data_IF_292366602674
#
_entry.id   IF_292366602674
#
_cell.length_a   1.000
_cell.length_b   1.000
_cell.length_c   1.000
_cell.angle_alpha   90.00
_cell.angle_beta   90.00
_cell.angle_gamma   90.00
#
_symmetry.space_group_name_H-M   'P 1'
#
loop_
_entity.id
_entity.type
_entity.pdbx_description
1 polymer ?
#
# COMPACT_ATOMS: atom_id res chain seq x y z
N UNK A 1 -23.24 -5.17 10.60
CA UNK A 1 -22.06 -4.55 10.24
C UNK A 1 -21.92 -2.96 10.27
N UNK A 2 -21.19 -2.54 10.75
CA UNK A 2 -21.11 -1.15 11.03
C UNK A 2 -21.06 -0.55 9.57
N UNK A 3 -21.17 0.58 9.09
CA UNK A 3 -20.32 1.24 7.39
C UNK A 3 -19.30 1.28 8.01
N UNK A 4 -18.29 1.47 7.26
CA UNK A 4 -17.07 1.75 7.94
C UNK A 4 -17.35 3.69 8.07
N UNK A 5 -16.68 4.14 9.03
CA UNK A 5 -16.64 4.95 9.04
C UNK A 5 -16.00 6.37 8.16
N UNK A 6 -14.73 5.81 7.67
CA UNK A 6 -13.54 6.13 6.56
C UNK A 6 -14.49 6.50 5.33
N UNK A 7 -14.15 7.45 4.56
CA UNK A 7 -14.66 7.98 2.90
C UNK A 7 -14.60 6.73 2.33
N UNK A 8 -15.47 6.63 1.66
CA UNK A 8 -15.44 5.21 0.69
C UNK A 8 -14.47 6.11 -0.58
N UNK A 9 -13.46 5.07 -0.92
CA UNK A 9 -12.32 5.11 -2.22
C UNK A 9 -13.71 4.83 -3.45
N UNK A 10 -14.39 4.46 -3.53
CA UNK A 10 -15.18 3.82 -4.19
C UNK A 10 -16.51 4.57 -4.65
N UNK A 11 -16.07 5.42 -4.17
CA UNK A 11 -17.74 6.46 -4.56
C UNK A 11 -17.37 7.54 -5.18
N UNK A 12 -17.67 7.97 -6.37
CA UNK A 12 -17.46 8.53 -7.39
C UNK A 12 -17.00 9.96 -6.95
N UNK A 13 -17.62 10.94 -6.38
CA UNK A 13 -17.60 12.17 -5.85
C UNK A 13 -16.41 12.37 -4.41
N UNK A 14 -16.45 11.33 -4.11
CA UNK A 14 -14.78 11.33 -3.09
C UNK A 14 -13.45 11.03 -4.14
N UNK A 15 -13.68 10.73 -5.62
CA UNK A 15 -12.90 10.26 -6.30
C UNK A 15 -12.32 11.64 -6.68
N UNK A 16 -13.46 12.54 -7.48
CA UNK A 16 -13.48 14.06 -8.27
C UNK A 16 -12.97 14.73 -7.15
N UNK A 17 -13.08 14.46 -5.51
CA UNK A 17 -12.51 15.74 -4.45
C UNK A 17 -11.53 15.17 -4.77
N UNK A 18 -10.70 14.31 -4.96
CA UNK A 18 -9.30 13.76 -4.22
C UNK A 18 -8.75 13.98 -5.79
N UNK A 19 -9.22 13.83 -6.72
CA UNK A 19 -8.40 14.58 -8.14
C UNK A 19 -8.55 16.33 -7.94
N UNK A 20 -9.43 16.90 -7.65
CA UNK A 20 -9.42 18.55 -7.25
C UNK A 20 -7.81 19.13 -6.27
N UNK A 21 -8.55 18.45 -4.91
CA UNK A 21 -6.93 18.23 -3.77
C UNK A 21 -5.79 17.89 -4.41
N UNK A 22 -5.68 17.03 -4.60
CA UNK A 22 -4.51 16.65 -5.09
C UNK A 22 -3.55 17.61 -6.54
N UNK A 23 -5.21 18.04 -7.62
CA UNK A 23 -4.31 19.06 -8.99
C UNK A 23 -3.78 20.38 -7.95
N UNK A 24 -4.52 20.60 -6.72
CA UNK A 24 -4.51 22.06 -6.11
C UNK A 24 -3.03 22.14 -5.26
N UNK A 25 -2.87 21.01 -4.76
CA UNK A 25 -1.29 20.61 -4.39
C UNK A 25 -0.28 20.47 -5.57
N UNK A 26 -0.47 19.77 -6.38
CA UNK A 26 0.67 19.61 -7.36
C UNK A 26 1.02 21.25 -8.14
N UNK A 27 -0.19 22.20 -8.03
CA UNK A 27 0.30 23.51 -8.51
C UNK A 27 1.08 24.09 -7.57
N UNK A 28 1.01 23.82 -6.37
CA UNK A 28 2.07 24.03 -5.19
C UNK A 28 3.93 23.76 -5.42
N UNK A 29 3.74 23.43 -6.29
CA UNK A 29 5.14 22.68 -7.64
C UNK A 29 5.63 21.56 -6.41
N UNK A 30 4.79 20.35 -5.81
CA UNK A 30 5.49 19.32 -5.17
C UNK A 30 5.78 18.58 -6.60
N UNK A 31 7.15 17.75 -6.23
CA UNK A 31 7.69 17.55 -7.38
C UNK A 31 6.84 15.40 -7.46
N UNK A 32 5.56 15.07 -6.42
CA UNK A 32 5.31 13.98 -6.85
C UNK A 32 4.37 13.59 -5.42
N UNK A 33 3.54 12.17 -6.00
CA UNK A 33 2.48 12.79 -5.05
C UNK A 33 3.11 10.55 -4.22
N UNK A 34 2.97 10.54 -3.37
CA UNK A 34 3.42 8.92 -2.65
C UNK A 34 2.29 8.42 -2.08
N UNK A 35 1.49 7.10 -2.75
CA UNK A 35 0.23 6.56 -1.74
C UNK A 35 1.16 5.45 -1.20
N UNK A 36 0.88 5.83 0.49
CA UNK A 36 1.07 5.15 1.77
C UNK A 36 0.50 3.67 1.91
N UNK A 37 0.89 3.18 2.46
CA UNK A 37 0.16 1.46 2.63
C UNK A 37 0.11 1.31 4.06
N UNK A 38 0.54 3.04 4.98
CA UNK A 38 -0.10 2.50 6.28
C UNK A 38 -1.49 2.67 7.03
N UNK A 39 -2.35 1.72 6.35
CA UNK A 39 -3.26 1.48 7.28
C UNK A 39 -3.80 0.03 6.66
N UNK A 40 -3.96 -1.05 7.77
CA UNK A 40 -3.99 -2.32 7.44
C UNK A 40 -6.17 -1.86 6.92
N UNK A 41 -6.23 -1.54 6.58
CA UNK A 41 -7.90 -1.72 5.64
C UNK A 41 -8.45 -2.63 6.47
N UNK A 42 -9.59 -2.30 7.18
CA UNK A 42 -10.12 -2.80 8.31
C UNK A 42 -10.88 -3.74 7.26
N UNK A 43 -11.17 -5.13 7.34
CA UNK A 43 -12.09 -6.34 6.92
C UNK A 43 -13.65 -5.40 6.26
N UNK A 44 -13.64 -4.66 6.37
CA UNK A 44 -15.21 -3.73 6.45
C UNK A 44 -14.42 -2.39 4.99
N UNK A 45 -13.47 -1.98 4.99
CA UNK A 45 -13.11 -1.20 3.87
C UNK A 45 -13.66 -1.92 2.44
N UNK A 46 -14.31 -1.05 1.86
CA UNK A 46 -14.99 -1.09 0.66
C UNK A 46 -16.34 -1.58 0.59
N UNK A 47 -16.67 -1.79 1.54
CA UNK A 47 -18.61 -2.51 2.04
C UNK A 47 -19.21 -0.83 2.49
N UNK A 48 -19.16 0.00 0.86
CA UNK A 48 -20.00 0.50 0.67
C UNK A 48 -21.16 0.04 -0.49
N UNK A 49 -22.23 0.87 -0.32
CA UNK A 49 -23.03 0.92 -1.72
C UNK A 49 -22.33 0.65 -3.21
N UNK A 50 -21.41 1.47 -3.02
CA UNK A 50 -20.58 1.34 -4.70
C UNK A 50 -19.24 0.10 -4.69
N UNK A 51 -19.30 -0.37 -3.89
CA UNK A 51 -18.34 -1.77 -3.38
C UNK A 51 -19.07 -2.40 -3.87
N UNK A 52 -20.59 -2.53 -3.39
CA UNK A 52 -21.24 -3.93 -3.60
C UNK A 52 -21.78 -3.51 -5.32
N UNK A 53 -22.24 -2.81 -5.55
CA UNK A 53 -22.70 -2.51 -6.78
C UNK A 53 -21.55 -2.55 -7.66
N UNK A 54 -20.49 -2.72 -7.59
CA UNK A 54 -19.17 -2.53 -8.17
C UNK A 54 -18.83 -3.89 -8.83
N UNK A 55 -18.59 -4.92 -7.75
CA UNK A 55 -18.70 -6.21 -7.19
C UNK A 55 -19.98 -6.73 -8.15
N UNK A 56 -21.20 -6.73 -7.91
CA UNK A 56 -22.44 -6.83 -8.17
C UNK A 56 -22.52 -6.86 -10.01
N UNK A 57 -22.04 -6.13 -10.57
CA UNK A 57 -21.60 -5.42 -11.92
C UNK A 57 -20.44 -6.53 -12.74
N UNK A 58 -19.49 -6.56 -12.14
CA UNK A 58 -18.54 -7.25 -12.27
C UNK A 58 -18.41 -8.82 -12.47
N UNK A 59 -19.27 -9.18 -11.82
CA UNK A 59 -19.59 -10.82 -10.92
C UNK A 59 -21.08 -11.21 -11.41
N UNK A 60 -21.69 -10.85 -11.52
CA UNK A 60 -23.34 -10.70 -11.30
C UNK A 60 -23.82 -11.41 -10.29
N UNK A 61 -23.16 -11.40 -8.86
CA UNK A 61 -23.09 -11.95 -8.08
C UNK A 61 -23.70 -10.94 -6.61
N UNK A 62 -24.35 -10.70 -6.44
CA UNK A 62 -24.44 -10.13 -4.74
C UNK A 62 -23.73 -10.84 -3.73
N UNK A 63 -23.03 -10.06 -3.68
CA UNK A 63 -22.41 -10.07 -1.81
C UNK A 63 -23.26 -10.04 -0.61
N UNK A 64 -23.17 -11.31 -0.25
CA UNK A 64 -23.65 -10.71 1.38
C UNK A 64 -22.19 -10.97 2.64
N UNK A 65 -22.01 -9.45 3.13
CA UNK A 65 -20.85 -9.40 3.92
C UNK A 65 -21.14 -10.52 5.11
N UNK A 66 -22.06 -10.98 5.96
CA UNK A 66 -21.88 -11.53 6.17
C UNK A 66 -21.38 -13.02 6.27
N UNK A 67 -21.54 -13.75 5.11
CA UNK A 67 -21.58 -15.09 4.96
C UNK A 67 -19.70 -14.61 4.02
N UNK A 68 -19.66 -13.72 3.74
CA UNK A 68 -18.04 -13.21 3.55
C UNK A 68 -16.69 -13.29 4.25
N UNK A 69 -17.28 -13.41 5.40
CA UNK A 69 -15.94 -13.51 6.75
C UNK A 69 -16.28 -14.61 7.77
N UNK A 70 -17.36 -14.88 7.80
CA UNK A 70 -18.23 -16.09 8.18
C UNK A 70 -17.12 -17.17 8.39
N UNK A 71 -16.58 -17.36 7.50
CA UNK A 71 -15.94 -18.90 7.18
C UNK A 71 -14.50 -18.16 7.35
N UNK A 72 -14.09 -17.54 7.18
CA UNK A 72 -12.64 -16.77 7.23
C UNK A 72 -12.26 -16.64 8.74
N UNK A 73 -11.93 -17.66 9.70
CA UNK A 73 -11.01 -17.48 10.78
C UNK A 73 -9.65 -16.59 10.81
N UNK A 74 -9.86 -15.75 10.41
CA UNK A 74 -8.71 -14.79 10.26
C UNK A 74 -7.49 -14.25 11.15
N UNK A 75 -7.78 -14.70 12.23
CA UNK A 75 -7.35 -15.19 13.60
C UNK A 75 -6.41 -15.76 14.79
N UNK A 76 -6.19 -17.25 14.12
CA UNK A 76 -5.34 -18.02 15.48
C UNK A 76 -5.32 -19.43 14.92
N UNK A 77 -5.58 -20.13 13.84
CA UNK A 77 -5.29 -20.96 13.57
C UNK A 77 -5.02 -21.37 12.13
N UNK A 78 -3.87 -21.83 11.86
CA UNK A 78 -3.84 -22.09 10.21
C UNK A 78 -4.36 -23.31 9.40
N UNK A 79 -5.90 -22.96 9.40
CA UNK A 79 -7.03 -23.82 8.83
C UNK A 79 -6.65 -22.99 7.32
N UNK A 80 -6.68 -23.74 6.09
CA UNK A 80 -6.32 -22.88 4.84
C UNK A 80 -6.91 -21.99 4.46
N UNK A 81 -6.27 -20.36 4.63
CA UNK A 81 -7.10 -19.35 3.29
C UNK A 81 -7.96 -20.04 2.23
N UNK A 82 -7.04 -20.74 1.94
CA UNK A 82 -7.36 -21.83 0.45
C UNK A 82 -8.45 -22.18 0.24
N UNK A 83 -8.72 -22.83 1.40
CA UNK A 83 -10.26 -23.31 1.77
C UNK A 83 -11.85 -22.07 1.82
N UNK A 84 -10.85 -21.29 1.67
CA UNK A 84 -12.13 -19.96 1.45
C UNK A 84 -13.12 -20.03 0.10
N UNK A 85 -14.42 -19.38 0.68
CA UNK A 85 -15.37 -19.89 -0.88
C UNK A 85 -14.92 -18.79 -2.36
N UNK A 86 -15.32 -19.54 -3.32
CA UNK A 86 -14.79 -18.74 -4.19
C UNK A 86 -15.00 -17.34 -4.37
N UNK A 87 -16.22 -16.45 -4.33
CA UNK A 87 -16.85 -15.03 -3.91
C UNK A 87 -15.91 -14.62 -2.63
N UNK A 88 -15.58 -14.96 -1.61
CA UNK A 88 -14.21 -14.69 -0.79
C UNK A 88 -13.07 -14.02 -1.72
N UNK A 89 -12.37 -14.86 -2.41
CA UNK A 89 -11.38 -15.03 -3.69
C UNK A 89 -11.84 -13.32 -4.67
N UNK A 90 -13.22 -13.86 -4.92
CA UNK A 90 -13.22 -12.79 -5.86
C UNK A 90 -13.61 -11.32 -5.50
N UNK A 91 -13.99 -11.13 -4.14
CA UNK A 91 -14.17 -10.11 -3.18
C UNK A 91 -12.82 -9.28 -3.16
N UNK A 92 -11.84 -10.29 -2.42
CA UNK A 92 -10.68 -9.38 -2.06
C UNK A 92 -9.66 -9.32 -3.34
N UNK A 93 -9.71 -9.89 -4.12
CA UNK A 93 -8.75 -9.85 -5.49
C UNK A 93 -9.53 -8.32 -6.44
N UNK A 94 -11.13 -8.56 -5.86
CA UNK A 94 -11.68 -7.34 -6.99
C UNK A 94 -11.14 -6.11 -6.35
N UNK A 95 -11.48 -6.08 -4.63
CA UNK A 95 -11.09 -4.73 -4.17
C UNK A 95 -9.79 -3.78 -4.44
N UNK A 96 -8.44 -5.09 -4.65
CA UNK A 96 -7.08 -4.47 -4.45
C UNK A 96 -6.99 -3.79 -6.13
N UNK A 97 -7.94 -4.49 -6.83
CA UNK A 97 -7.81 -4.41 -8.38
C UNK A 97 -8.84 -2.94 -8.36
N UNK A 98 -9.40 -2.65 -7.96
CA UNK A 98 -10.67 -1.62 -8.06
C UNK A 98 -10.14 -0.39 -7.40
N UNK A 99 -8.86 -0.50 -5.89
CA UNK A 99 -7.79 0.59 -5.46
C UNK A 99 -7.24 0.84 -6.14
N UNK A 100 -6.25 -0.15 -6.93
CA UNK A 100 -5.59 0.47 -7.94
C UNK A 100 -6.05 1.09 -8.86
N UNK A 101 -7.32 0.57 -9.68
CA UNK A 101 -7.99 1.56 -10.56
C UNK A 101 -7.95 2.97 -10.10
N UNK A 102 -8.26 2.92 -9.03
CA UNK A 102 -8.51 4.54 -8.79
C UNK A 102 -7.40 4.93 -8.42
N UNK A 103 -5.99 4.65 -7.96
CA UNK A 103 -4.94 5.36 -8.25
C UNK A 103 -4.26 5.32 -8.82
N UNK A 104 -4.74 4.49 -10.18
CA UNK A 104 -4.40 5.00 -11.82
C UNK A 104 -5.26 5.88 -12.46
N UNK A 105 -6.45 6.19 -12.04
CA UNK A 105 -7.15 7.20 -12.23
C UNK A 105 -6.71 8.67 -11.76
N UNK A 106 -6.22 8.77 -10.59
CA UNK A 106 -5.95 10.02 -9.67
C UNK A 106 -4.00 10.00 -10.56
N UNK A 107 -3.42 9.08 -10.84
CA UNK A 107 -2.16 9.89 -11.70
C UNK A 107 -2.59 10.01 -12.79
N UNK A 108 -3.32 9.52 -13.68
CA UNK A 108 -3.57 9.95 -15.28
C UNK A 108 -4.33 11.40 -14.91
N UNK A 109 -5.21 11.90 -14.04
CA UNK A 109 -5.87 13.04 -13.84
C UNK A 109 -4.71 13.88 -13.19
N UNK A 110 -3.79 13.71 -12.51
CA UNK A 110 -2.92 14.52 -12.64
C UNK A 110 -1.71 15.07 -13.46
N UNK A 111 -1.27 13.52 -13.63
CA UNK A 111 -0.12 13.79 -14.96
C UNK A 111 -0.47 14.37 -16.25
N UNK A 112 -1.73 14.72 -16.75
CA UNK A 112 -2.44 15.73 -17.66
C UNK A 112 -2.10 16.89 -17.35
N UNK A 113 -2.28 17.44 -16.23
CA UNK A 113 -1.90 18.78 -15.47
C UNK A 113 -0.55 19.23 -15.40
N UNK A 114 0.48 18.18 -14.86
CA UNK A 114 1.57 18.04 -14.59
C UNK A 114 2.18 16.93 -14.64
N UNK A 115 2.83 17.09 -16.37
CA UNK A 115 3.36 15.59 -16.65
C UNK A 115 4.64 15.25 -15.98
N UNK A 116 5.01 15.88 -15.79
CA UNK A 116 6.54 15.63 -14.53
C UNK A 116 6.45 15.05 -13.28
N UNK A 117 5.13 14.95 -12.88
CA UNK A 117 4.89 14.45 -11.31
C UNK A 117 5.44 13.39 -10.96
N UNK A 118 6.02 12.57 -10.28
CA UNK A 118 6.08 11.16 -9.84
C UNK A 118 5.55 10.92 -8.77
N UNK A 119 5.37 9.23 -9.18
CA UNK A 119 4.13 8.67 -8.64
C UNK A 119 4.68 7.31 -7.95
N UNK A 120 4.84 7.46 -6.59
CA UNK A 120 6.03 6.46 -5.82
C UNK A 120 4.59 5.47 -5.02
N UNK A 121 4.38 4.73 -5.13
CA UNK A 121 3.35 3.36 -4.39
C UNK A 121 4.47 2.60 -3.03
N UNK A 122 3.29 2.76 -2.20
CA UNK A 122 4.21 2.28 -0.99
C UNK A 122 3.70 0.23 -0.96
N UNK A 123 4.31 -0.26 -0.44
CA UNK A 123 4.37 -2.04 -0.75
C UNK A 123 4.91 -2.37 0.75
N UNK A 124 3.39 -3.00 1.31
CA UNK A 124 4.12 -3.56 2.77
C UNK A 124 4.78 -4.66 2.18
N UNK A 125 6.16 -4.53 3.51
CA UNK A 125 7.34 -5.86 3.01
C UNK A 125 6.46 -7.78 3.07
N UNK A 126 5.11 -7.82 3.31
CA UNK A 126 4.05 -8.65 3.21
C UNK A 126 4.15 -9.31 1.79
N UNK A 127 3.30 -7.90 1.32
CA UNK A 127 3.16 -8.27 -0.42
C UNK A 127 4.06 -8.55 -0.70
N UNK A 128 5.45 -8.37 -0.84
CA UNK A 128 6.89 -8.91 -1.50
C UNK A 128 7.05 -10.95 -0.78
N UNK A 129 6.79 -10.79 0.64
CA UNK A 129 7.07 -12.01 1.42
C UNK A 129 6.02 -13.38 1.39
N UNK A 130 4.33 -12.87 1.40
CA UNK A 130 3.46 -13.76 1.79
C UNK A 130 2.43 -12.87 0.57
N UNK A 131 2.13 -12.62 -0.45
CA UNK A 131 1.69 -12.08 -1.43
C UNK A 131 0.16 -12.69 -0.81
N UNK A 132 -0.30 -13.53 -0.66
CA UNK A 132 -1.76 -14.04 -0.27
C UNK A 132 -2.30 -13.49 0.87
N UNK A 133 -1.53 -13.59 1.65
CA UNK A 133 -1.43 -12.51 3.48
C UNK A 133 -1.93 -11.23 3.01
N UNK A 134 -1.27 -10.97 2.13
CA UNK A 134 -1.08 -9.25 1.80
C UNK A 134 -2.42 -9.24 1.52
N UNK A 135 -3.06 -9.75 0.39
CA UNK A 135 -3.90 -9.22 -0.82
C UNK A 135 -5.05 -9.32 0.61
N UNK A 136 -5.11 -10.68 1.33
CA UNK A 136 -6.32 -10.56 2.30
C UNK A 136 -6.30 -9.91 3.34
N UNK A 137 -5.28 -9.40 3.99
CA UNK A 137 -4.81 -8.74 5.35
C UNK A 137 -4.99 -7.24 4.92
N UNK A 138 -4.24 -5.96 3.77
CA UNK A 138 -3.91 -5.31 3.38
C UNK A 138 -4.16 -5.03 2.29
N UNK A 139 -5.41 -6.24 1.25
CA UNK A 139 -5.72 -5.62 0.69
C UNK A 139 -4.66 -5.13 -0.92
N UNK A 140 -3.48 -5.54 -0.83
CA UNK A 140 -2.42 -5.18 -1.38
C UNK A 140 -2.01 -6.25 -2.23
N UNK A 141 -2.20 -5.71 -3.74
CA UNK A 141 -1.51 -6.98 -5.21
C UNK A 141 -0.79 -6.62 -5.77
N UNK A 142 0.89 -6.68 -5.30
CA UNK A 142 2.18 -6.08 -5.71
C UNK A 142 2.35 -6.32 -7.36
N UNK A 143 1.72 -7.36 -7.60
CA UNK A 143 2.04 -8.09 -9.55
C UNK A 143 1.14 -7.47 -10.07
N UNK A 144 0.16 -6.84 -9.73
CA UNK A 144 -1.49 -5.91 -10.46
C UNK A 144 -0.83 -4.90 -10.18
N UNK A 145 -0.19 -4.16 -9.41
CA UNK A 145 0.57 -3.22 -9.02
C UNK A 145 1.55 -2.50 -9.78
N UNK A 146 2.25 -3.64 -10.10
CA UNK A 146 3.69 -3.50 -11.12
C UNK A 146 2.67 -2.62 -12.69
N UNK A 147 1.76 -3.65 -12.59
CA UNK A 147 1.62 -4.05 -14.10
C UNK A 147 0.72 -2.24 -14.48
N UNK A 148 0.53 -1.50 -13.47
CA UNK A 148 -0.42 0.60 -13.79
C UNK A 148 1.09 0.91 -13.86
N UNK A 149 2.45 0.52 -13.48
CA UNK A 149 3.69 1.45 -13.80
C UNK A 149 3.82 2.59 -13.11
N UNK A 150 3.67 2.58 -11.75
CA UNK A 150 4.09 3.62 -10.84
C UNK A 150 5.72 3.84 -11.03
N UNK A 151 6.26 4.91 -11.01
CA UNK A 151 7.54 5.28 -11.20
C UNK A 151 8.31 4.61 -10.15
N UNK A 152 7.59 4.58 -8.92
CA UNK A 152 8.97 3.97 -8.27
C UNK A 152 7.61 3.42 -6.75
N UNK A 153 8.26 1.96 -6.10
CA UNK A 153 7.84 1.59 -5.11
C UNK A 153 8.44 1.47 -4.22
N UNK A 154 7.84 1.41 -3.15
CA UNK A 154 8.66 2.26 -1.27
C UNK A 154 8.13 0.92 -0.70
N UNK A 155 8.93 0.23 -0.30
CA UNK A 155 9.30 -0.99 1.07
C UNK A 155 9.98 -0.46 2.21
N UNK A 156 9.32 -0.27 3.27
CA UNK A 156 9.82 -0.55 4.46
C UNK A 156 9.12 -1.18 5.59
N UNK A 157 9.86 -1.70 6.64
CA UNK A 157 9.22 -2.14 7.53
C UNK A 157 7.92 -1.50 8.39
N UNK A 158 6.89 -2.26 8.46
CA UNK A 158 5.86 -1.16 9.63
C UNK A 158 6.60 -1.39 11.03
N UNK A 159 6.58 0.11 11.64
CA UNK A 159 7.18 0.04 12.82
C UNK A 159 7.03 -0.82 14.12
N UNK A 160 7.60 -1.58 14.05
CA UNK A 160 7.84 -2.52 15.37
C UNK A 160 9.29 -3.36 15.38
N UNK A 161 10.07 -2.70 16.46
CA UNK A 161 11.21 -2.95 17.21
C UNK A 161 12.01 -3.90 16.53
N UNK A 162 13.75 -3.85 16.37
CA UNK A 162 14.69 -4.28 16.66
C UNK A 162 15.76 -4.19 15.61
N UNK A 163 17.14 -4.24 16.46
CA UNK A 163 18.22 -4.18 15.64
C UNK A 163 19.00 -4.99 14.70
N UNK A 164 17.78 -5.81 14.06
CA UNK A 164 18.13 -6.66 12.81
C UNK A 164 17.64 -6.22 11.40
N UNK A 165 16.21 -5.30 11.94
CA UNK A 165 15.65 -5.58 10.56
C UNK A 165 16.18 -5.31 9.20
N UNK A 166 17.60 -4.43 8.76
CA UNK A 166 18.06 -4.26 7.77
C UNK A 166 18.45 -5.05 7.31
N UNK A 167 19.32 -6.31 7.42
CA UNK A 167 19.35 -7.44 6.66
C UNK A 167 17.77 -8.01 6.45
N UNK A 168 17.12 -8.05 7.18
CA UNK A 168 15.74 -8.76 6.51
C UNK A 168 14.97 -8.14 5.52
N UNK A 169 14.72 -6.33 5.89
CA UNK A 169 14.91 -5.53 4.38
C UNK A 169 15.52 -5.69 3.54
N UNK A 170 16.54 -5.85 3.30
CA UNK A 170 17.44 -6.13 2.21
C UNK A 170 17.12 -7.32 1.39
N UNK A 171 16.85 -8.50 2.02
CA UNK A 171 16.63 -9.45 1.73
C UNK A 171 14.89 -9.87 0.57
N UNK A 172 14.29 -8.27 1.41
CA UNK A 172 13.22 -8.13 0.79
C UNK A 172 12.97 -7.50 -0.09
N UNK A 173 14.04 -6.35 0.09
CA UNK A 173 13.91 -5.22 -1.44
C UNK A 173 14.62 -6.84 -2.64
N UNK A 174 16.01 -7.61 -2.38
CA UNK A 174 16.48 -8.35 -3.23
C UNK A 174 15.13 -9.03 -3.89
N UNK A 175 14.10 -9.45 -3.05
CA UNK A 175 13.02 -10.63 -3.66
C UNK A 175 11.97 -9.25 -4.77
N UNK A 176 12.07 -8.27 -4.06
CA UNK A 176 10.81 -7.26 -5.21
C UNK A 176 11.93 -6.73 -6.17
N UNK A 177 13.17 -6.46 -6.16
CA UNK A 177 13.73 -6.54 -7.48
C UNK A 177 13.10 -7.58 -8.83
N UNK A 178 13.35 -8.84 -8.33
CA UNK A 178 12.76 -9.91 -8.85
C UNK A 178 11.84 -10.25 -9.13
N UNK A 179 11.02 -9.80 -8.31
CA UNK A 179 9.04 -9.60 -8.97
C UNK A 179 8.73 -8.25 -9.76
N UNK A 180 9.99 -7.10 -10.03
CA UNK A 180 9.12 -5.99 -10.22
C UNK A 180 10.19 -5.76 -11.68
N UNK A 181 11.24 -6.43 -11.41
CA UNK A 181 12.66 -6.15 -12.22
C UNK A 181 13.09 -4.85 -12.75
N UNK A 182 13.10 -3.93 -12.17
CA UNK A 182 13.46 -2.81 -12.21
C UNK A 182 14.37 -2.73 -10.86
N UNK A 183 15.48 -2.81 -10.52
CA UNK A 183 16.01 -1.81 -9.34
C UNK A 183 16.09 -0.42 -9.18
N UNK A 184 16.35 0.44 -10.14
CA UNK A 184 15.60 1.89 -10.08
C UNK A 184 14.20 2.42 -9.74
N UNK A 185 13.47 1.27 -10.04
CA UNK A 185 11.70 1.88 -9.37
C UNK A 185 11.91 1.43 -7.50
N UNK A 186 12.84 0.82 -7.15
CA UNK A 186 12.65 0.41 -5.85
C UNK A 186 13.01 1.60 -4.98
N UNK A 187 12.87 1.53 -3.99
CA UNK A 187 13.14 2.31 -2.61
C UNK A 187 12.96 1.40 -1.26
N UNK A 188 14.24 1.61 -0.85
CA UNK A 188 14.11 1.14 0.33
C UNK A 188 13.98 2.06 1.56
N UNK A 189 12.60 2.38 1.97
CA UNK A 189 12.15 3.22 3.46
C UNK A 189 13.25 2.59 4.22
N UNK A 190 13.75 3.33 5.17
CA UNK A 190 14.62 2.91 6.44
C UNK A 190 14.33 3.89 7.17
N UNK A 191 14.45 3.73 8.43
CA UNK A 191 14.08 4.74 9.68
C UNK A 191 15.51 5.41 10.21
N UNK A 192 15.64 6.98 9.81
CA UNK A 192 16.95 6.97 10.49
C UNK A 192 17.22 6.56 12.10
N UNK A 193 18.48 7.03 12.12
CA UNK A 193 18.65 6.21 13.56
C UNK A 193 18.31 7.36 14.51
N UNK A 194 18.29 7.00 15.98
CA UNK A 194 17.74 7.86 16.67
C UNK A 194 18.29 9.50 17.07
N UNK A 195 19.95 9.51 16.56
CA UNK A 195 20.53 10.19 16.70
C UNK A 195 20.56 11.21 15.17
N UNK A 196 20.17 10.71 14.55
CA UNK A 196 19.76 11.44 13.26
C UNK A 196 18.56 12.03 13.08
N UNK A 197 17.64 11.14 13.58
CA UNK A 197 16.55 11.76 13.81
C UNK A 197 16.03 13.21 14.99
N UNK A 198 16.93 13.06 15.89
CA UNK A 198 16.82 14.05 16.84
C UNK A 198 17.50 15.41 16.40
N UNK A 199 18.42 15.10 15.07
CA UNK A 199 19.39 16.10 14.53
C UNK A 199 18.50 16.53 13.18
N UNK A 200 17.38 16.50 12.71
CA UNK A 200 16.75 16.91 11.78
C UNK A 200 17.05 16.21 10.67
N UNK A 201 17.93 14.83 10.14
CA UNK A 201 18.32 14.60 9.05
C UNK A 201 19.60 15.69 8.81
N UNK A 202 20.35 16.15 9.07
CA UNK A 202 21.20 16.66 8.76
C UNK A 202 22.48 16.60 8.77
N UNK A 203 22.55 15.20 9.20
CA UNK A 203 23.39 14.69 9.47
C UNK A 203 23.66 13.50 8.35
N UNK A 204 22.39 12.65 7.42
CA UNK A 204 22.63 11.87 6.76
C UNK A 204 23.86 12.07 5.77
N UNK A 205 24.22 10.91 5.29
CA UNK A 205 25.18 10.64 4.20
C UNK A 205 25.05 9.79 3.46
N UNK A 206 23.93 9.84 2.59
CA UNK A 206 23.22 8.42 1.62
C UNK A 206 24.05 8.03 1.28
N UNK A 207 25.53 8.68 0.62
CA UNK A 207 26.64 7.61 0.04
C UNK A 207 27.47 6.59 0.39
N UNK A 208 27.93 7.16 2.05
CA UNK A 208 28.57 6.68 2.93
C UNK A 208 27.96 5.60 3.85
N UNK A 209 26.21 5.77 3.74
CA UNK A 209 25.55 4.91 3.97
C UNK A 209 25.34 3.57 3.36
N UNK A 210 26.54 2.32 4.00
CA UNK A 210 26.46 0.95 3.07
C UNK A 210 25.67 0.60 3.57
N UNK A 211 24.29 0.18 2.74
CA UNK A 211 22.94 -0.35 3.01
C UNK A 211 23.43 -1.83 1.73
N UNK A 212 22.98 -3.10 2.20
CA UNK A 212 22.97 -4.35 1.08
C UNK A 212 22.34 -4.36 0.62
N UNK A 213 21.55 -3.17 -0.29
CA UNK A 213 20.77 -3.30 -1.20
C UNK A 213 20.83 -3.37 -2.47
N UNK A 214 20.61 -4.35 -3.36
CA UNK A 214 20.93 -4.46 -5.10
C UNK A 214 21.22 -2.97 -5.82
N UNK A 215 22.44 -2.79 -6.72
CA UNK A 215 22.97 -1.78 -7.23
C UNK A 215 21.22 -1.07 -8.22
N UNK A 216 21.45 0.38 -7.80
CA UNK A 216 20.16 1.24 -8.42
C UNK A 216 18.72 1.49 -7.14
N UNK A 217 19.01 0.52 -6.59
CA UNK A 217 17.90 0.61 -5.24
C UNK A 217 17.94 2.07 -4.85
N UNK A 218 16.79 2.90 -4.69
CA UNK A 218 17.01 4.06 -3.45
C UNK A 218 16.63 3.92 -2.42
N UNK A 219 17.16 4.67 -1.44
CA UNK A 219 16.83 4.73 -0.67
C UNK A 219 16.12 6.26 0.35
N UNK A 220 15.00 5.80 1.09
CA UNK A 220 14.01 6.89 1.43
C UNK A 220 14.69 6.75 3.12
N UNK A 221 14.45 8.41 3.55
CA UNK A 221 14.84 7.68 4.94
C UNK A 221 13.40 8.45 5.15
N UNK A 222 12.71 8.01 6.21
CA UNK A 222 11.10 7.80 7.11
C UNK A 222 11.26 7.61 8.35
N UNK A 223 11.01 8.89 9.36
CA UNK A 223 10.46 9.00 10.13
C UNK A 223 9.92 8.14 11.23
N UNK A 224 10.23 7.21 12.02
CA UNK A 224 9.40 6.42 13.02
C UNK A 224 8.14 7.32 13.48
N UNK A 225 7.22 7.27 12.68
CA UNK A 225 5.88 7.60 13.52
C UNK A 225 5.16 6.60 14.44
N UNK A 226 5.85 6.94 16.18
CA UNK A 226 5.64 6.25 17.50
C UNK A 226 3.86 6.80 17.02
N UNK A 227 3.34 5.93 17.02
CA UNK A 227 1.47 6.10 17.53
C UNK A 227 1.61 5.55 19.15
N UNK A 228 1.30 6.58 19.93
CA UNK A 228 1.28 6.68 21.36
C UNK A 228 0.34 5.51 21.69
N UNK A 229 1.35 4.70 22.22
CA UNK A 229 0.90 3.37 23.29
C UNK A 229 -0.66 4.24 23.88
N UNK A 230 -1.55 3.79 23.57
CA UNK A 230 -2.58 4.08 24.04
C UNK A 230 -3.80 4.62 22.85
N UNK A 231 -3.58 4.79 22.44
CA UNK A 231 -4.53 5.29 20.72
C UNK A 231 -5.49 3.65 20.50
N UNK A 232 -6.34 3.78 21.24
CA UNK A 232 -6.82 2.38 20.64
C UNK A 232 -7.48 2.82 19.36
N UNK A 233 -7.31 2.02 17.95
CA UNK A 233 -8.26 2.66 16.97
C UNK A 233 -9.64 2.84 16.92
#
# INVERSE_FOLDING_TARGET
>A
LVASERLDLFHPAFQEYLIGLLSDLAVGGVDGVFFRTDVSLESSEGFSSYGFKGFERDFGVKLDPATLYASADLGASGKNQRDSAPEFWRWVGWRARETLRVMDRLRQALRKQSPQLQFALGVHPEAVTDPLGALVRLNEDLLEAKRLRFDSYVIGEPLSAGTGGGERLAEIVERAVKLIGEAGQIWAAVPPSDQESARGFTGLKPEADRMPFAKGTGIMYMPIQRVPAGAVP
#
